data_IF_740250806158
#
_entry.id   IF_740250806158
#
_cell.length_a   1.000
_cell.length_b   1.000
_cell.length_c   1.000
_cell.angle_alpha   90.00
_cell.angle_beta   90.00
_cell.angle_gamma   90.00
#
_symmetry.space_group_name_H-M   'P 1'
#
loop_
_entity.id
_entity.type
_entity.pdbx_description
1 polymer ?
#
# COMPACT_ATOMS: atom_id res chain seq x y z
N UNK A 1 20.72 -1.54 14.87
CA UNK A 1 19.98 -2.06 16.07
C UNK A 1 18.89 -2.91 15.64
N UNK A 2 18.44 -4.31 16.05
CA UNK A 2 18.04 -5.79 15.74
C UNK A 2 16.22 -4.63 15.50
N UNK A 3 16.40 -3.68 15.87
CA UNK A 3 14.37 -2.77 15.89
C UNK A 3 14.39 -2.44 14.34
N UNK A 4 15.67 -1.77 13.45
CA UNK A 4 14.73 -1.26 12.77
C UNK A 4 15.15 -2.26 11.45
N UNK A 5 15.67 -3.19 11.41
CA UNK A 5 15.90 -4.21 10.60
C UNK A 5 14.69 -4.69 10.33
N UNK A 6 14.07 -4.79 11.57
CA UNK A 6 12.30 -5.62 12.19
C UNK A 6 11.24 -4.74 11.43
N UNK A 7 10.98 -3.27 11.84
CA UNK A 7 10.88 -1.97 11.60
C UNK A 7 10.54 -1.76 9.79
N UNK A 8 11.38 -2.08 9.00
CA UNK A 8 11.98 -2.07 8.00
C UNK A 8 10.96 -3.21 6.94
N UNK A 9 11.57 -4.41 7.70
CA UNK A 9 10.58 -5.67 7.30
C UNK A 9 9.15 -5.67 7.33
N UNK A 10 8.65 -5.01 8.39
CA UNK A 10 7.33 -4.76 8.83
C UNK A 10 6.42 -3.44 7.74
N UNK A 11 7.02 -2.91 7.47
CA UNK A 11 6.55 -1.82 7.30
C UNK A 11 6.20 -1.33 5.20
N UNK A 12 6.06 -2.42 4.88
CA UNK A 12 6.19 -2.69 3.60
C UNK A 12 5.40 -4.31 2.76
N UNK A 13 6.10 -5.41 3.08
CA UNK A 13 5.87 -6.22 2.72
C UNK A 13 5.17 -7.50 3.36
N UNK A 14 5.36 -7.46 4.99
CA UNK A 14 4.81 -8.78 5.47
C UNK A 14 3.31 -8.41 5.47
N UNK A 15 2.89 -6.87 5.95
CA UNK A 15 1.99 -6.23 6.35
C UNK A 15 0.71 -6.47 5.15
N UNK A 16 0.91 -6.89 4.16
CA UNK A 16 -0.12 -7.02 3.17
C UNK A 16 0.06 -8.88 2.52
N UNK A 17 0.71 -9.72 3.31
CA UNK A 17 1.07 -10.75 2.81
C UNK A 17 -0.44 -11.36 3.61
N UNK A 18 -0.94 -12.23 2.29
CA UNK A 18 -1.63 -13.26 2.40
C UNK A 18 -1.48 -14.63 3.04
N UNK A 19 -0.57 -15.01 2.41
CA UNK A 19 0.36 -16.29 2.75
C UNK A 19 2.22 -16.14 2.70
N UNK A 20 2.54 -16.55 3.10
CA UNK A 20 4.26 -16.17 3.64
C UNK A 20 4.80 -17.75 3.15
N UNK A 21 6.00 -17.34 2.26
CA UNK A 21 6.60 -19.00 1.46
C UNK A 21 8.09 -18.54 1.96
N UNK A 22 8.59 -19.46 2.63
CA UNK A 22 10.43 -19.40 2.54
C UNK A 22 10.50 -20.86 1.49
N UNK A 23 11.19 -20.30 0.76
CA UNK A 23 11.53 -21.20 -0.74
C UNK A 23 13.12 -21.74 -0.40
N UNK A 24 13.75 -22.41 -0.82
CA UNK A 24 14.76 -23.49 -0.38
C UNK A 24 15.08 -24.20 1.02
N UNK A 25 13.72 -24.41 1.25
CA UNK A 25 13.77 -24.63 2.89
C UNK A 25 15.02 -26.33 2.99
N UNK A 26 15.52 -26.47 2.06
CA UNK A 26 16.69 -27.76 2.22
C UNK A 26 17.52 -27.14 2.56
N UNK A 27 17.73 -25.57 2.59
CA UNK A 27 19.69 -25.28 3.10
C UNK A 27 19.43 -25.23 4.74
N UNK A 28 20.45 -24.70 4.97
CA UNK A 28 20.62 -23.98 6.16
C UNK A 28 19.94 -23.23 6.83
N UNK A 29 19.22 -22.96 7.73
CA UNK A 29 19.15 -21.05 8.53
C UNK A 29 17.62 -21.21 7.84
N UNK A 30 16.93 -21.91 6.77
CA UNK A 30 15.14 -22.06 6.66
C UNK A 30 14.53 -22.18 7.72
N UNK A 31 14.89 -23.10 8.53
CA UNK A 31 14.00 -23.16 10.23
C UNK A 31 13.66 -22.06 10.95
N UNK A 32 15.22 -21.18 10.78
CA UNK A 32 15.37 -20.30 11.66
C UNK A 32 14.46 -18.74 11.24
N UNK A 33 14.74 -18.93 9.92
CA UNK A 33 14.11 -17.60 8.82
C UNK A 33 12.36 -17.73 9.73
N UNK A 34 11.86 -19.42 9.27
CA UNK A 34 10.58 -19.54 9.60
C UNK A 34 9.93 -18.98 11.32
N UNK A 35 10.91 -19.31 11.99
CA UNK A 35 10.57 -19.23 13.38
C UNK A 35 10.83 -17.78 13.57
N UNK A 36 12.07 -16.76 12.89
CA UNK A 36 11.66 -15.27 12.91
C UNK A 36 10.35 -14.73 11.79
N UNK A 37 10.14 -15.07 11.23
CA UNK A 37 8.58 -14.84 10.61
C UNK A 37 7.58 -14.81 11.33
N UNK A 38 7.52 -16.02 11.98
CA UNK A 38 6.36 -16.30 12.76
C UNK A 38 6.09 -15.53 14.54
N UNK A 39 7.54 -15.41 14.77
CA UNK A 39 7.53 -13.87 15.92
C UNK A 39 7.44 -12.84 15.79
N UNK A 40 7.66 -11.93 14.29
CA UNK A 40 7.08 -10.98 14.24
C UNK A 40 5.64 -10.99 13.56
N UNK A 41 5.30 -12.12 12.73
CA UNK A 41 3.91 -12.17 12.64
C UNK A 41 2.99 -11.92 14.06
N UNK A 42 3.79 -12.84 15.12
CA UNK A 42 2.77 -12.47 16.58
C UNK A 42 2.74 -10.98 17.18
N UNK A 43 3.90 -10.70 16.53
CA UNK A 43 3.75 -9.02 17.00
C UNK A 43 3.05 -7.72 16.34
N UNK A 44 2.31 -8.67 15.22
CA UNK A 44 1.30 -7.67 14.07
C UNK A 44 -0.36 -7.72 14.68
N UNK A 45 -1.14 -6.51 14.90
CA UNK A 45 -2.55 -6.90 14.83
C UNK A 45 -3.12 -8.18 13.55
N UNK A 46 -3.84 -8.94 13.74
CA UNK A 46 -3.87 -9.91 13.27
C UNK A 46 -5.48 -9.28 12.41
N UNK A 47 -5.78 -8.63 11.44
CA UNK A 47 -6.91 -8.09 10.94
C UNK A 47 -7.88 -9.27 10.36
N UNK A 48 -7.85 -10.07 10.91
CA UNK A 48 -9.31 -10.99 11.05
C UNK A 48 -8.88 -12.76 10.17
N UNK A 49 -7.95 -13.09 10.00
CA UNK A 49 -6.80 -14.03 9.99
C UNK A 49 -5.48 -14.10 9.92
N UNK A 50 -4.45 -15.63 10.15
CA UNK A 50 -3.34 -15.66 10.30
C UNK A 50 -3.19 -16.13 9.23
N UNK A 51 -2.51 -15.31 9.14
CA UNK A 51 -1.10 -15.24 7.58
C UNK A 51 -0.57 -16.77 7.75
N UNK A 52 -0.51 -17.85 6.98
CA UNK A 52 0.23 -19.40 6.98
C UNK A 52 1.20 -18.78 6.57
N UNK A 53 2.51 -19.83 7.27
CA UNK A 53 4.29 -19.53 7.14
C UNK A 53 4.16 -20.81 6.27
N UNK A 54 4.35 -21.36 5.29
CA UNK A 54 4.87 -22.43 4.25
C UNK A 54 6.43 -22.25 3.50
N UNK A 55 6.83 -23.76 3.86
CA UNK A 55 8.34 -24.01 3.55
C UNK A 55 8.03 -25.09 2.13
N UNK A 56 8.84 -24.31 0.87
CA UNK A 56 8.82 -24.71 0.10
C UNK A 56 10.72 -25.41 -0.05
N UNK A 57 10.30 -26.32 -1.70
CA UNK A 57 11.62 -26.70 -1.92
C UNK A 57 11.62 -26.66 -3.68
N UNK A 58 11.05 -25.29 -4.38
CA UNK A 58 10.88 -25.61 -5.72
C UNK A 58 11.19 -26.11 -6.84
N UNK A 59 12.33 -26.77 -6.20
CA UNK A 59 13.41 -27.26 -7.49
C UNK A 59 12.93 -29.04 -7.29
N UNK A 60 12.28 -29.65 -6.47
CA UNK A 60 11.70 -30.29 -5.71
C UNK A 60 10.56 -31.19 -6.12
N UNK A 61 9.64 -30.05 -5.56
CA UNK A 61 8.57 -29.58 -5.50
C UNK A 61 7.93 -29.55 -4.12
N UNK A 62 8.42 -29.75 -3.42
CA UNK A 62 8.09 -30.25 -1.58
C UNK A 62 7.63 -28.70 -1.85
N UNK A 63 6.39 -28.96 -0.76
CA UNK A 63 5.67 -27.78 0.09
C UNK A 63 5.45 -27.44 -0.98
N UNK A 64 5.25 -27.68 -2.21
CA UNK A 64 4.09 -26.97 -3.46
C UNK A 64 2.99 -27.57 -3.21
N UNK A 65 2.43 -28.59 -2.90
CA UNK A 65 1.08 -29.15 -3.23
C UNK A 65 0.29 -28.51 -2.06
N UNK A 66 1.29 -28.06 -0.80
CA UNK A 66 0.40 -26.62 0.28
C UNK A 66 0.42 -25.69 0.14
N UNK A 67 1.16 -25.12 -0.49
CA UNK A 67 0.81 -24.23 -1.16
C UNK A 67 -0.19 -23.83 -2.16
N UNK A 68 -0.72 -24.65 -2.63
CA UNK A 68 -1.78 -24.66 -3.60
C UNK A 68 -2.86 -24.48 -3.01
N UNK A 69 -3.10 -25.48 -1.69
CA UNK A 69 -4.24 -25.78 -1.17
C UNK A 69 -4.62 -24.34 -0.07
N UNK A 70 -3.26 -23.48 0.57
CA UNK A 70 -3.39 -22.74 1.00
C UNK A 70 -4.24 -21.51 0.24
N UNK A 71 -3.62 -21.47 -1.00
CA UNK A 71 -4.20 -20.47 -2.07
C UNK A 71 -5.62 -20.48 -2.20
N UNK A 72 -5.85 -21.81 -2.88
CA UNK A 72 -7.73 -22.16 -2.78
C UNK A 72 -8.44 -21.96 -1.35
N UNK A 73 -7.65 -21.90 -0.37
CA UNK A 73 -8.35 -21.74 1.38
C UNK A 73 -8.60 -20.09 1.11
N UNK A 74 -7.69 -19.39 0.90
CA UNK A 74 -7.89 -18.20 1.05
C UNK A 74 -8.89 -17.99 -0.32
N UNK A 75 -8.84 -18.06 -1.22
CA UNK A 75 -9.56 -17.78 -2.01
C UNK A 75 -11.22 -17.76 -1.81
N UNK A 76 -11.53 -19.68 -1.39
CA UNK A 76 -12.33 -19.38 -0.43
C UNK A 76 -13.01 -18.65 0.84
N UNK A 77 -11.75 -18.25 1.74
CA UNK A 77 -12.06 -17.12 2.35
C UNK A 77 -12.19 -16.05 1.90
N UNK A 78 -12.02 -15.15 1.25
CA UNK A 78 -12.34 -14.28 0.27
C UNK A 78 -13.79 -14.13 -0.56
N UNK A 79 -14.01 -15.09 -0.95
CA UNK A 79 -15.58 -15.31 -1.63
C UNK A 79 -16.53 -15.28 -0.61
N UNK A 80 -16.19 -15.80 0.66
CA UNK A 80 -17.02 -15.80 1.70
C UNK A 80 -17.25 -14.82 3.08
N UNK A 81 -16.14 -14.08 3.12
CA UNK A 81 -15.96 -12.65 4.13
C UNK A 81 -16.44 -11.90 3.49
N UNK A 82 -16.42 -11.40 1.65
CA UNK A 82 -17.37 -10.05 1.59
C UNK A 82 -15.74 -9.36 1.47
N UNK A 83 -14.73 -9.69 1.89
CA UNK A 83 -13.59 -8.53 2.05
C UNK A 83 -13.44 -8.96 0.15
N UNK A 84 -13.43 -9.22 -0.80
CA UNK A 84 -13.47 -9.30 -2.34
C UNK A 84 -14.33 -7.46 -2.50
N UNK A 85 -15.54 -7.72 -2.15
CA UNK A 85 -16.50 -6.26 -2.57
C UNK A 85 -15.91 -5.19 -1.07
N UNK A 86 -15.77 -5.52 -0.18
CA UNK A 86 -14.83 -4.37 0.17
C UNK A 86 -13.39 -3.52 -0.49
N UNK A 87 -12.68 -4.64 -0.51
CA UNK A 87 -11.40 -4.45 -1.64
C UNK A 87 -12.24 -3.49 -3.30
N UNK A 88 -12.43 -4.29 -3.53
CA UNK A 88 -13.73 -3.60 -5.19
C UNK A 88 -14.10 -2.12 -4.74
N UNK A 89 -14.53 -1.78 -3.40
CA UNK A 89 -14.88 -0.26 -3.00
C UNK A 89 -14.27 0.18 -2.80
N UNK A 90 -12.75 -0.03 -1.83
CA UNK A 90 -11.77 0.62 -1.65
C UNK A 90 -11.05 1.06 -2.92
N UNK A 91 -10.63 -0.01 -3.76
CA UNK A 91 -9.75 0.39 -4.77
C UNK A 91 -10.84 1.80 -5.85
N UNK A 92 -12.29 0.99 -6.04
CA UNK A 92 -13.57 2.22 -6.69
C UNK A 92 -13.16 3.39 -6.28
N UNK A 93 -13.03 3.73 -4.80
CA UNK A 93 -13.30 4.97 -3.88
C UNK A 93 -11.62 5.70 -4.32
N UNK A 94 -10.68 5.11 -4.17
CA UNK A 94 -9.11 5.73 -4.47
C UNK A 94 -9.28 6.19 -6.05
N UNK A 95 -9.86 5.15 -7.37
CA UNK A 95 -10.04 5.56 -8.71
C UNK A 95 -10.83 6.90 -9.04
N UNK A 96 -11.93 7.01 -7.94
CA UNK A 96 -12.82 7.95 -8.15
C UNK A 96 -12.07 9.29 -7.50
N UNK A 97 -11.77 9.16 -6.33
CA UNK A 97 -10.91 10.41 -5.81
C UNK A 97 -9.49 10.78 -6.98
N UNK A 98 -8.85 9.52 -7.03
CA UNK A 98 -7.53 10.19 -7.98
C UNK A 98 -8.21 10.74 -9.30
N UNK A 99 -9.22 10.28 -9.99
CA UNK A 99 -9.78 10.99 -11.34
C UNK A 99 -10.56 12.78 -11.08
N UNK A 100 -11.14 12.47 -9.88
CA UNK A 100 -11.54 14.09 -9.72
C UNK A 100 -10.44 15.03 -9.08
N UNK A 101 -9.44 14.59 -8.25
CA UNK A 101 -8.17 15.37 -8.31
C UNK A 101 -7.50 15.73 -9.70
N UNK A 102 -6.96 15.00 -10.51
CA UNK A 102 -6.85 15.56 -11.88
C UNK A 102 -7.80 16.20 -12.56
N UNK A 103 -9.15 16.32 -12.78
CA UNK A 103 -10.31 16.41 -13.36
C UNK A 103 -10.03 18.02 -12.73
N UNK A 104 -10.35 18.44 -11.11
CA UNK A 104 -9.89 19.34 -10.32
C UNK A 104 -8.86 20.33 -10.74
N UNK A 105 -7.53 19.65 -10.87
CA UNK A 105 -6.58 20.25 -11.35
C UNK A 105 -6.06 20.67 -12.50
N UNK A 106 -6.44 19.79 -13.87
CA UNK A 106 -6.55 20.49 -14.80
C UNK A 106 -7.56 21.16 -15.17
N UNK A 107 -9.06 22.14 -14.73
CA UNK A 107 -9.57 22.73 -14.49
C UNK A 107 -8.73 24.19 -13.60
N UNK A 108 -8.33 24.05 -12.60
CA UNK A 108 -7.52 25.24 -11.97
C UNK A 108 -7.06 25.63 -13.00
N UNK A 109 -5.72 24.98 -13.51
CA UNK A 109 -4.73 25.14 -14.73
C UNK A 109 -5.48 25.87 -15.48
N UNK A 110 -6.49 25.73 -16.35
CA UNK A 110 -6.84 25.97 -17.58
C UNK A 110 -7.70 27.27 -16.98
N UNK A 111 -7.99 27.63 -15.94
CA UNK A 111 -8.46 29.25 -15.58
C UNK A 111 -7.76 29.91 -14.71
N UNK A 112 -6.88 30.04 -14.55
CA UNK A 112 -5.60 29.96 -14.20
C UNK A 112 -4.36 30.36 -15.57
N UNK A 113 -4.58 32.02 -15.41
CA UNK A 113 -3.48 32.18 -16.46
C UNK A 113 -1.91 32.46 -15.50
N UNK A 114 -0.61 32.46 -16.78
CA UNK A 114 0.57 32.27 -16.32
C UNK A 114 0.95 33.17 -15.33
N UNK A 115 0.49 34.20 -15.77
CA UNK A 115 0.93 35.42 -15.38
C UNK A 115 0.38 35.69 -13.14
N UNK A 116 -0.91 35.33 -13.24
CA UNK A 116 -1.22 34.96 -11.75
C UNK A 116 -0.44 33.75 -10.99
N UNK A 117 -0.39 32.96 -11.86
CA UNK A 117 0.53 31.33 -11.06
C UNK A 117 1.67 31.86 -10.42
N UNK A 118 2.45 33.02 -11.90
CA UNK A 118 4.10 33.23 -11.59
C UNK A 118 3.78 34.38 -10.00
N UNK A 119 2.81 35.15 -9.86
CA UNK A 119 2.61 35.81 -9.05
C UNK A 119 2.87 35.26 -7.44
N UNK A 120 1.76 33.88 -7.40
CA UNK A 120 1.69 33.31 -6.18
C UNK A 120 2.85 32.50 -6.33
N UNK A 121 3.91 32.59 -7.03
CA UNK A 121 5.12 31.69 -7.01
C UNK A 121 6.30 32.31 -6.50
N UNK A 122 5.77 33.46 -6.59
CA UNK A 122 7.01 35.09 -6.29
C UNK A 122 6.86 34.94 -4.90
N UNK A 123 5.50 35.18 -4.48
CA UNK A 123 5.53 35.17 -2.74
C UNK A 123 5.64 34.07 -1.71
N UNK A 124 5.71 32.89 -2.71
CA UNK A 124 5.92 31.33 -1.72
C UNK A 124 7.14 31.42 -1.79
N UNK A 125 7.84 31.68 -2.89
CA UNK A 125 9.71 31.62 -2.56
C UNK A 125 9.91 32.97 -2.19
N UNK A 126 9.38 34.32 -2.24
CA UNK A 126 10.11 35.35 -1.57
C UNK A 126 9.86 35.09 0.47
N UNK A 127 9.04 33.73 0.53
CA UNK A 127 8.61 33.70 2.09
C UNK A 127 7.56 34.67 2.55
N UNK A 128 6.74 35.59 1.99
CA UNK A 128 6.03 36.08 1.51
C UNK A 128 4.36 35.40 1.80
N UNK A 129 4.30 34.60 1.46
CA UNK A 129 2.88 33.91 1.60
C UNK A 129 3.41 32.12 2.11
N UNK A 130 2.70 31.24 2.09
CA UNK A 130 2.89 29.93 2.75
C UNK A 130 2.39 29.08 1.10
N UNK A 131 2.51 27.71 1.01
CA UNK A 131 2.14 26.86 0.16
C UNK A 131 0.74 26.78 0.07
N UNK A 132 0.33 26.62 1.22
CA UNK A 132 -1.03 26.05 1.23
C UNK A 132 -2.10 26.92 1.47
N UNK A 133 -1.95 28.34 1.60
CA UNK A 133 -2.15 29.60 1.41
C UNK A 133 -2.45 29.89 -0.20
N UNK A 134 -1.59 29.60 -0.72
CA UNK A 134 -1.32 30.06 -2.17
C UNK A 134 -1.67 29.04 -2.94
N UNK A 135 -2.20 27.97 -2.57
CA UNK A 135 -2.74 26.57 -3.28
C UNK A 135 -4.48 27.53 -2.79
N UNK A 136 -4.56 27.81 -2.07
CA UNK A 136 -6.19 27.83 -1.44
C UNK A 136 -6.87 29.43 -2.59
N UNK A 137 -5.47 29.38 -2.59
CA UNK A 137 -6.05 31.10 -3.36
C UNK A 137 -6.24 30.67 -4.82
N UNK A 138 -5.36 29.54 -5.16
CA UNK A 138 -5.12 29.26 -7.01
C UNK A 138 -6.44 28.58 -6.83
N UNK A 139 -6.80 28.32 -6.22
CA UNK A 139 -8.55 26.89 -6.19
C UNK A 139 -9.52 27.91 -6.52
N UNK A 140 -9.81 28.89 -5.66
CA UNK A 140 -10.78 30.03 -5.58
C UNK A 140 -10.93 30.98 -6.48
N UNK A 141 -9.63 31.26 -7.10
CA UNK A 141 -9.46 32.05 -8.11
C UNK A 141 -10.05 30.90 -9.47
N UNK A 142 -9.86 29.57 -9.50
CA UNK A 142 -10.65 28.96 -10.38
C UNK A 142 -12.28 28.56 -10.03
N UNK A 143 -12.69 29.09 -9.28
CA UNK A 143 -14.01 28.14 -9.31
C UNK A 143 -15.01 29.41 -9.82
N UNK A 144 -14.65 30.32 -9.54
CA UNK A 144 -14.99 32.33 -10.06
C UNK A 144 -15.99 32.09 -11.28
N UNK A 145 -16.63 31.08 -12.19
CA UNK A 145 -16.77 30.76 -13.57
C UNK A 145 -18.08 29.97 -13.43
#
# INVERSE_FOLDING_TARGET
GTGDDIQALKAGIIEIADILVVNKADRPGADVLVSQLRALLSLAPSEGRDVPILSTVATTGDGVPELVDAIDEHRAWLDSSGELDKHRRQEARHQVLSVAQRILLERVRRETSEDALAELVAQVAGRGLDPHTAAEQLVEQGELV
#
